data_IF_128263544302
#
_entry.id   IF_128263544302
#
_cell.length_a   1.000
_cell.length_b   1.000
_cell.length_c   1.000
_cell.angle_alpha   90.00
_cell.angle_beta   90.00
_cell.angle_gamma   90.00
#
_symmetry.space_group_name_H-M   'P 1'
#
loop_
_entity.id
_entity.type
_entity.pdbx_description
1 polymer ?
#
# COMPACT_ATOMS: atom_id res chain seq x y z
N UNK A 1 8.06 -16.86 1.78
CA UNK A 1 7.69 -15.00 2.07
C UNK A 1 6.20 -15.00 1.70
N UNK A 2 5.30 -16.01 1.21
CA UNK A 2 4.18 -16.34 1.11
C UNK A 2 3.87 -16.05 2.39
N UNK A 3 4.01 -16.85 3.51
CA UNK A 3 3.39 -17.06 5.02
C UNK A 3 4.26 -15.98 6.08
N UNK A 4 5.07 -15.45 5.84
CA UNK A 4 5.12 -14.57 6.43
C UNK A 4 4.45 -12.76 5.95
N UNK A 5 4.25 -12.63 4.54
CA UNK A 5 3.26 -11.53 4.19
C UNK A 5 1.69 -11.77 4.61
N UNK A 6 1.20 -13.26 4.39
CA UNK A 6 -0.07 -13.25 4.59
C UNK A 6 -0.06 -13.16 5.85
N UNK A 7 0.65 -13.47 6.90
CA UNK A 7 1.02 -13.27 8.39
C UNK A 7 0.58 -11.26 8.40
N UNK A 8 1.38 -10.67 8.09
CA UNK A 8 1.53 -8.92 8.23
C UNK A 8 0.11 -8.73 8.23
N UNK A 9 -0.21 -9.25 6.83
CA UNK A 9 -1.75 -9.00 6.81
C UNK A 9 -2.82 -9.16 7.75
N UNK A 10 -2.89 -10.24 8.14
CA UNK A 10 -3.70 -10.75 8.99
C UNK A 10 -3.73 -10.15 10.25
N UNK A 11 -2.70 -9.76 10.98
CA UNK A 11 -2.16 -9.05 12.16
C UNK A 11 -2.47 -7.66 11.53
N UNK A 12 -2.30 -7.09 10.16
CA UNK A 12 -2.64 -5.82 10.02
C UNK A 12 -4.38 -5.71 10.71
N UNK A 13 -5.44 -6.40 10.40
CA UNK A 13 -6.80 -6.61 10.34
C UNK A 13 -6.73 -7.50 11.33
N UNK A 14 -6.83 -7.98 12.40
CA UNK A 14 -7.09 -8.42 14.00
C UNK A 14 -6.64 -7.54 14.64
N UNK A 15 -5.49 -6.89 14.61
CA UNK A 15 -5.26 -5.49 15.55
C UNK A 15 -5.90 -4.15 15.10
N UNK A 16 -6.80 -3.86 14.23
CA UNK A 16 -7.66 -3.11 13.58
C UNK A 16 -9.10 -3.42 14.08
N UNK A 17 -9.55 -4.46 13.95
CA UNK A 17 -10.63 -5.25 14.68
C UNK A 17 -10.62 -5.38 16.17
N UNK A 18 -9.84 -5.47 16.73
CA UNK A 18 -9.87 -5.81 17.64
C UNK A 18 -9.36 -4.14 18.69
N UNK A 19 -9.07 -3.16 17.76
CA UNK A 19 -8.67 -2.01 18.50
C UNK A 19 -7.10 -2.12 19.50
N UNK A 20 -6.23 -2.95 18.45
CA UNK A 20 -4.92 -3.00 19.31
C UNK A 20 -3.82 -2.72 18.81
N UNK A 21 -3.79 -1.50 18.43
CA UNK A 21 -3.32 -1.13 17.13
C UNK A 21 -1.80 -1.46 18.01
N UNK A 22 -0.54 -1.64 16.84
CA UNK A 22 0.48 -1.52 16.99
C UNK A 22 1.30 -0.90 15.53
N UNK A 23 2.09 -0.26 15.27
CA UNK A 23 2.37 0.20 13.89
C UNK A 23 3.07 -1.41 13.05
N UNK A 24 2.73 -0.44 11.46
CA UNK A 24 3.31 -1.71 10.93
C UNK A 24 4.75 -2.11 10.89
N UNK A 25 6.15 -1.46 11.07
CA UNK A 25 6.90 -2.20 11.44
C UNK A 25 7.46 -3.59 12.62
N UNK A 26 5.89 -3.23 13.76
CA UNK A 26 6.23 -4.08 15.27
C UNK A 26 5.88 -5.54 14.63
N UNK A 27 4.60 -5.02 13.89
CA UNK A 27 3.28 -5.77 13.04
C UNK A 27 4.20 -6.90 12.03
N UNK A 28 5.71 -6.17 11.17
CA UNK A 28 5.73 -6.93 9.89
C UNK A 28 7.22 -7.69 10.84
N UNK A 29 7.51 -7.10 12.26
CA UNK A 29 8.58 -8.14 12.66
C UNK A 29 7.72 -9.35 13.31
N UNK A 30 6.54 -9.01 14.22
CA UNK A 30 5.79 -10.30 15.18
C UNK A 30 5.42 -11.17 13.96
N UNK A 31 5.05 -10.57 12.75
CA UNK A 31 4.74 -11.92 12.10
C UNK A 31 5.87 -12.48 11.31
N UNK A 32 6.80 -12.17 11.07
CA UNK A 32 8.78 -12.47 10.66
C UNK A 32 8.38 -13.68 11.70
N UNK A 33 8.65 -13.52 12.96
CA UNK A 33 8.61 -14.33 13.96
C UNK A 33 7.64 -15.54 14.14
N UNK A 34 6.46 -14.64 13.84
CA UNK A 34 5.42 -16.29 13.70
C UNK A 34 5.84 -17.16 12.54
N UNK A 35 6.19 -16.59 11.58
CA UNK A 35 6.78 -17.57 10.18
C UNK A 35 7.36 -17.94 10.64
N UNK A 36 8.57 -17.56 10.79
CA UNK A 36 9.72 -18.49 11.46
C UNK A 36 9.31 -19.74 12.44
N UNK A 37 8.64 -19.84 13.51
CA UNK A 37 8.34 -20.27 14.31
C UNK A 37 7.48 -21.53 13.47
N UNK A 38 6.60 -21.25 12.64
CA UNK A 38 5.71 -21.85 12.28
C UNK A 38 5.91 -23.10 11.47
N UNK A 39 7.71 -23.04 10.55
CA UNK A 39 8.33 -23.93 9.86
C UNK A 39 9.61 -24.34 10.72
N UNK A 40 9.69 -24.22 12.32
CA UNK A 40 10.69 -24.77 12.95
C UNK A 40 12.15 -23.42 12.70
N UNK A 41 11.94 -22.77 12.10
CA UNK A 41 13.35 -21.95 11.58
C UNK A 41 14.06 -20.97 12.83
N UNK A 42 14.90 -21.45 13.38
CA UNK A 42 15.84 -20.87 14.35
C UNK A 42 16.10 -18.98 13.59
N UNK A 43 15.33 -18.01 13.98
CA UNK A 43 16.08 -16.68 13.44
C UNK A 43 16.50 -15.81 14.53
N UNK A 44 18.06 -15.91 13.94
CA UNK A 44 18.96 -14.93 14.61
C UNK A 44 18.80 -13.74 14.71
N UNK A 45 19.09 -13.01 15.95
CA UNK A 45 18.58 -11.38 15.96
C UNK A 45 19.69 -10.59 14.41
N UNK A 46 20.88 -10.73 14.03
CA UNK A 46 20.92 -10.47 12.76
C UNK A 46 20.42 -10.62 11.29
N UNK A 47 19.61 -12.02 11.45
CA UNK A 47 18.85 -12.32 10.54
C UNK A 47 17.53 -11.66 10.36
N UNK A 48 16.96 -11.62 11.75
CA UNK A 48 15.86 -10.98 11.44
C UNK A 48 15.73 -8.89 11.39
N UNK A 49 16.74 -8.83 11.85
CA UNK A 49 17.67 -7.08 11.57
C UNK A 49 17.26 -7.21 9.77
N UNK A 50 18.51 -7.58 9.09
CA UNK A 50 18.90 -8.08 7.73
C UNK A 50 17.17 -7.88 6.81
N UNK A 51 16.34 -9.02 6.93
CA UNK A 51 14.97 -9.51 6.73
C UNK A 51 14.04 -8.25 7.02
N UNK A 52 14.05 -7.44 8.17
CA UNK A 52 12.92 -6.36 8.22
C UNK A 52 13.90 -5.11 7.76
N UNK A 53 15.09 -5.01 7.23
CA UNK A 53 15.48 -3.77 6.93
C UNK A 53 15.24 -3.86 5.30
N UNK A 54 14.83 -5.36 4.91
CA UNK A 54 14.72 -5.22 3.04
C UNK A 54 13.14 -4.26 2.88
N UNK A 55 12.41 -3.75 3.85
CA UNK A 55 11.42 -3.17 4.03
C UNK A 55 11.80 -1.60 3.68
N UNK A 56 13.01 -0.90 4.23
CA UNK A 56 13.75 -0.03 3.60
C UNK A 56 13.87 0.27 2.56
N UNK A 57 14.26 -0.45 1.89
CA UNK A 57 15.89 -0.68 0.56
C UNK A 57 14.26 -1.60 -0.56
N UNK A 58 13.26 -1.17 -0.36
CA UNK A 58 12.59 -1.03 -1.43
C UNK A 58 12.73 -0.38 -2.97
N UNK A 59 12.47 -1.52 -3.97
CA UNK A 59 12.57 -0.43 -5.58
C UNK A 59 11.42 -0.05 -5.89
N UNK A 60 11.48 0.72 -6.90
CA UNK A 60 10.27 1.23 -8.07
C UNK A 60 10.04 -0.19 -9.04
N UNK A 61 9.10 -0.36 -9.21
CA UNK A 61 8.81 -1.26 -11.04
C UNK A 61 9.36 -0.28 -11.90
N UNK A 62 10.15 -0.84 -13.10
CA UNK A 62 10.67 -0.03 -13.76
C UNK A 62 10.10 0.87 -14.83
N UNK A 63 8.13 0.91 -14.61
CA UNK A 63 7.47 1.81 -15.28
C UNK A 63 7.39 3.06 -14.39
N UNK A 64 7.24 2.52 -13.18
CA UNK A 64 6.62 3.66 -12.27
C UNK A 64 7.58 4.75 -12.25
N UNK A 65 8.56 5.13 -12.38
CA UNK A 65 9.18 6.84 -12.77
C UNK A 65 8.64 7.37 -13.75
N UNK A 66 9.06 6.90 -14.64
CA UNK A 66 8.16 7.52 -16.00
C UNK A 66 7.17 8.09 -15.96
N UNK A 67 5.92 6.82 -15.85
CA UNK A 67 4.46 6.80 -15.38
C UNK A 67 3.80 7.82 -14.55
N UNK A 68 4.74 8.09 -13.22
CA UNK A 68 4.52 9.55 -12.20
C UNK A 68 5.23 10.67 -13.00
N UNK A 69 6.22 10.53 -13.40
CA UNK A 69 6.73 11.81 -14.55
C UNK A 69 5.77 12.35 -15.67
N UNK A 70 5.36 11.57 -16.19
CA UNK A 70 4.03 12.13 -16.80
C UNK A 70 2.74 12.25 -16.21
N UNK A 71 2.88 12.04 -15.31
CA UNK A 71 1.26 12.27 -14.48
C UNK A 71 2.02 13.85 -13.75
N UNK A 72 2.96 13.84 -13.17
CA UNK A 72 3.39 15.40 -12.48
C UNK A 72 3.44 16.17 -13.72
N UNK A 73 3.78 16.30 -14.97
CA UNK A 73 4.12 17.34 -15.77
C UNK A 73 2.65 17.29 -16.60
N UNK A 74 1.93 16.65 -16.35
CA UNK A 74 0.13 16.59 -16.60
C UNK A 74 -0.24 17.59 -15.27
N UNK A 75 0.25 17.95 -14.50
CA UNK A 75 -0.25 18.67 -13.29
C UNK A 75 -1.43 17.94 -12.29
N UNK A 76 -0.92 16.71 -12.39
CA UNK A 76 -1.89 15.78 -11.76
C UNK A 76 -1.33 15.55 -10.48
N UNK A 77 -2.28 15.50 -9.18
CA UNK A 77 -1.76 16.31 -7.62
C UNK A 77 -1.45 14.57 -7.29
N UNK A 78 -1.23 13.99 -6.87
CA UNK A 78 -0.23 12.58 -5.86
C UNK A 78 -0.34 12.51 -4.44
N UNK A 79 -0.60 11.52 -4.17
CA UNK A 79 -0.69 11.29 -2.90
C UNK A 79 -0.11 9.56 -3.12
N UNK A 80 1.15 9.23 -1.32
CA UNK A 80 0.99 8.06 -1.34
C UNK A 80 0.73 7.70 0.37
N UNK A 81 -0.54 6.65 -0.02
CA UNK A 81 -1.19 6.33 0.96
C UNK A 81 -0.82 4.81 1.09
N UNK A 82 -0.25 4.86 2.36
CA UNK A 82 -0.07 3.34 3.10
C UNK A 82 -0.03 3.08 4.22
N UNK A 83 -0.12 1.47 4.37
CA UNK A 83 0.05 1.08 5.89
C UNK A 83 1.64 1.01 6.76
N UNK A 84 2.60 1.56 5.91
CA UNK A 84 3.72 1.89 6.17
C UNK A 84 4.01 3.22 7.38
N UNK A 85 4.86 2.69 8.44
CA UNK A 85 5.06 3.60 9.06
C UNK A 85 5.62 5.01 8.45
N UNK A 86 5.98 6.36 8.85
CA UNK A 86 6.52 7.58 8.47
C UNK A 86 7.90 7.19 7.57
N UNK A 87 8.36 6.24 8.82
CA UNK A 87 9.95 5.85 8.86
C UNK A 87 10.27 5.30 7.61
N UNK A 88 9.03 4.34 7.34
CA UNK A 88 9.39 3.00 6.36
C UNK A 88 8.89 3.94 5.04
N UNK A 89 8.19 4.64 4.98
CA UNK A 89 7.29 5.07 3.52
C UNK A 89 8.58 6.07 3.35
N UNK A 90 9.00 6.75 3.96
CA UNK A 90 9.77 7.87 3.35
C UNK A 90 11.19 7.34 2.90
N UNK A 91 11.74 5.86 3.80
CA UNK A 91 12.68 5.55 3.23
C UNK A 91 12.72 5.06 2.05
N UNK A 92 11.44 3.61 2.08
CA UNK A 92 11.35 3.40 0.77
C UNK A 92 11.00 4.70 -0.50
N UNK A 93 10.39 5.36 -0.24
CA UNK A 93 10.71 6.53 -1.68
C UNK A 93 11.77 7.27 -1.78
N UNK A 94 12.29 7.46 -0.81
CA UNK A 94 13.87 8.03 -1.11
C UNK A 94 15.21 6.64 -1.93
N UNK A 95 14.66 5.55 -1.34
CA UNK A 95 15.58 4.40 -2.21
C UNK A 95 15.25 3.97 -3.22
N UNK A 96 13.63 4.60 -3.69
CA UNK A 96 13.12 4.57 -5.16
C UNK A 96 13.11 5.51 -6.13
N UNK A 97 13.74 6.59 -5.53
CA UNK A 97 13.93 7.74 -6.47
C UNK A 97 12.54 8.85 -6.33
N UNK A 98 11.95 8.11 -5.76
CA UNK A 98 10.45 9.03 -6.12
C UNK A 98 9.80 9.84 -4.78
N UNK A 99 10.80 10.50 -4.14
CA UNK A 99 10.45 11.58 -2.97
C UNK A 99 9.80 12.46 -3.32
N UNK A 100 10.08 13.74 -4.62
CA UNK A 100 9.43 14.47 -5.18
C UNK A 100 8.25 14.57 -5.77
N UNK A 101 7.60 13.09 -6.26
CA UNK A 101 5.66 12.78 -6.37
C UNK A 101 4.85 13.05 -5.92
N UNK A 102 5.05 12.75 -4.89
CA UNK A 102 3.53 12.57 -3.45
C UNK A 102 3.73 13.98 -2.80
N UNK A 103 2.57 14.56 -2.47
CA UNK A 103 1.81 15.47 -1.67
C UNK A 103 0.67 15.82 -1.54
N UNK A 104 0.48 15.07 0.04
CA UNK A 104 0.77 14.55 1.25
C UNK A 104 1.36 13.24 1.29
N UNK A 105 2.13 12.62 1.68
CA UNK A 105 2.37 11.37 2.56
C UNK A 105 1.70 11.14 3.37
N UNK A 106 0.76 9.95 2.46
CA UNK A 106 -0.71 9.62 4.20
C UNK A 106 0.48 8.11 4.78
N UNK A 107 -0.06 8.32 5.81
CA UNK A 107 0.42 6.69 6.81
C UNK A 107 -0.99 6.63 7.38
N UNK A 108 -1.20 5.44 7.39
CA UNK A 108 -1.84 4.87 8.32
C UNK A 108 -1.83 4.98 9.79
N UNK A 109 -0.93 5.34 9.86
CA UNK A 109 -0.86 5.06 12.03
C UNK A 109 -0.85 6.61 12.07
N UNK A 110 -1.34 7.12 11.35
CA UNK A 110 -1.69 8.39 12.02
C UNK A 110 -3.33 8.40 12.52
N UNK A 111 -4.16 7.29 11.84
CA UNK A 111 -5.61 7.16 11.95
C UNK A 111 -5.66 5.86 13.23
N UNK A 112 -4.55 5.21 13.34
CA UNK A 112 -4.38 3.83 14.28
C UNK A 112 -5.22 2.83 14.01
N UNK A 113 -5.00 2.72 12.18
CA UNK A 113 -6.07 2.12 12.08
C UNK A 113 -5.51 1.55 10.40
N UNK A 114 -5.52 0.45 10.47
CA UNK A 114 -5.22 -0.30 8.64
C UNK A 114 -6.01 -0.38 7.49
N UNK A 115 -5.43 0.07 6.44
CA UNK A 115 -6.74 -0.73 5.35
C UNK A 115 -7.22 -1.81 5.57
N UNK A 116 -8.35 -2.38 5.21
CA UNK A 116 -9.26 -1.44 4.63
C UNK A 116 -9.94 -0.91 5.13
N UNK A 117 -9.84 -0.52 6.52
CA UNK A 117 -10.56 0.27 7.35
C UNK A 117 -10.91 1.65 6.85
N UNK A 118 -12.16 2.49 6.96
CA UNK A 118 -12.58 3.36 6.08
C UNK A 118 -11.72 4.61 6.39
N UNK A 119 -11.26 4.74 7.42
CA UNK A 119 -10.45 5.30 8.49
C UNK A 119 -9.39 5.83 7.50
N UNK A 120 -8.35 5.08 7.12
CA UNK A 120 -7.72 4.83 6.46
C UNK A 120 -7.47 5.76 4.86
N UNK A 121 -8.76 4.99 4.41
CA UNK A 121 -8.99 5.85 2.82
C UNK A 121 -9.88 7.70 3.19
N UNK A 122 -10.41 7.92 3.69
CA UNK A 122 -10.68 8.87 4.58
C UNK A 122 -9.79 9.92 4.44
N UNK A 123 -8.34 9.48 5.03
CA UNK A 123 -7.15 10.70 4.80
C UNK A 123 -6.72 11.25 3.65
N UNK A 124 -7.24 10.22 2.34
CA UNK A 124 -7.25 11.50 1.14
C UNK A 124 -8.04 11.96 0.33
N UNK A 125 -9.40 12.28 1.53
CA UNK A 125 -10.33 12.97 0.94
C UNK A 125 -9.95 14.32 1.85
N UNK A 126 -9.47 14.02 3.39
CA UNK A 126 -9.16 14.94 3.98
C UNK A 126 -8.04 15.98 3.55
N UNK A 127 -6.84 14.91 2.98
CA UNK A 127 -5.87 15.44 2.05
C UNK A 127 -5.81 16.40 0.94
N UNK A 128 -6.78 15.66 -0.05
CA UNK A 128 -7.29 16.69 -1.14
C UNK A 128 -8.18 17.91 -0.83
N UNK A 129 -8.93 17.71 -0.06
CA UNK A 129 -10.34 18.69 0.24
C UNK A 129 -10.53 18.23 -1.03
N UNK A 130 -11.43 16.90 -1.79
CA UNK A 130 -12.17 16.34 -3.24
C UNK A 130 -13.09 15.38 -2.28
N UNK A 131 -14.47 15.59 -3.23
CA UNK A 131 -15.02 14.35 -2.96
C UNK A 131 -14.25 13.33 -3.08
N UNK A 132 -14.53 12.19 -2.10
CA UNK A 132 -14.38 10.42 -3.18
C UNK A 132 -14.36 10.43 -3.97
N UNK A 133 -15.36 10.50 -5.14
CA UNK A 133 -15.39 10.33 -6.82
C UNK A 133 -15.00 11.19 -7.22
N UNK A 134 -13.27 12.62 -6.88
CA UNK A 134 -13.09 12.74 -7.56
C UNK A 134 -11.29 12.82 -7.31
N UNK A 135 -11.28 11.45 -6.59
CA UNK A 135 -10.11 11.42 -6.07
C UNK A 135 -9.97 9.59 -6.92
N UNK A 136 -8.98 9.37 -7.97
CA UNK A 136 -9.13 7.80 -8.39
C UNK A 136 -7.54 7.48 -7.31
N UNK A 137 -8.01 6.06 -7.11
CA UNK A 137 -7.66 5.46 -5.97
C UNK A 137 -6.66 4.38 -7.15
N UNK A 138 -5.62 4.19 -6.61
CA UNK A 138 -4.57 3.16 -7.43
C UNK A 138 -4.03 2.30 -7.24
N UNK A 139 -4.70 1.09 -6.93
CA UNK A 139 -4.55 -0.44 -5.66
C UNK A 139 -3.31 -1.41 -6.56
N UNK A 140 -2.63 -2.06 -5.98
CA UNK A 140 -1.81 -3.26 -6.32
C UNK A 140 -2.11 -4.19 -5.63
N UNK A 141 -2.68 -4.25 -4.69
CA UNK A 141 -3.64 -5.51 -4.15
C UNK A 141 -5.18 -5.52 -4.60
N UNK A 142 -5.52 -6.64 -4.76
CA UNK A 142 -7.43 -6.96 -5.20
C UNK A 142 -7.91 -6.85 -3.92
N UNK A 143 -7.66 -6.88 -2.46
CA UNK A 143 -8.17 -6.95 -1.44
C UNK A 143 -7.67 -4.73 -0.86
N UNK A 144 -7.55 -4.49 -1.64
CA UNK A 144 -6.81 -2.92 -1.26
C UNK A 144 -7.84 -2.45 -2.48
N UNK A 145 -7.91 -2.75 -3.70
CA UNK A 145 -8.76 -2.32 -4.59
C UNK A 145 -10.28 -2.16 -3.82
N UNK A 146 -10.88 -3.55 -3.76
CA UNK A 146 -11.77 -4.07 -2.98
C UNK A 146 -12.62 -2.43 -1.80
N UNK A 147 -11.22 -2.81 -1.13
CA UNK A 147 -11.57 -1.62 0.24
C UNK A 147 -11.73 -0.70 -0.29
N UNK A 148 -11.04 0.11 -1.25
CA UNK A 148 -10.86 1.46 -1.53
C UNK A 148 -12.62 1.84 -2.54
N UNK A 149 -13.00 0.72 -3.27
CA UNK A 149 -14.33 0.52 -3.82
C UNK A 149 -15.59 0.95 -2.60
N UNK A 150 -15.12 -0.42 -1.65
CA UNK A 150 -16.36 -0.02 -0.21
C UNK A 150 -16.61 1.15 0.00
N UNK A 151 -15.33 1.90 -0.08
CA UNK A 151 -15.18 3.41 0.26
C UNK A 151 -15.80 4.46 -0.65
N UNK A 152 -16.04 3.36 -1.85
CA UNK A 152 -16.64 5.09 -2.96
C UNK A 152 -15.57 5.38 -3.68
N UNK A 153 -13.93 5.34 -3.89
CA UNK A 153 -13.53 5.56 -4.78
C UNK A 153 -13.69 5.01 -6.33
N UNK A 154 -13.56 5.64 -7.39
CA UNK A 154 -12.87 5.21 -8.37
C UNK A 154 -11.48 4.53 -8.42
N UNK A 155 -11.61 3.16 -8.83
CA UNK A 155 -10.36 2.28 -8.25
C UNK A 155 -9.52 2.00 -9.87
N UNK A 156 -8.31 2.16 -10.28
CA UNK A 156 -7.56 1.33 -10.84
C UNK A 156 -6.91 0.33 -10.35
N UNK A 157 -6.89 -1.23 -10.51
CA UNK A 157 -5.98 -2.17 -9.63
C UNK A 157 -4.89 -2.69 -10.86
N UNK A 158 -3.70 -2.27 -10.54
CA UNK A 158 -2.39 -2.40 -11.01
C UNK A 158 -2.29 -4.14 -10.67
N UNK A 159 -2.56 -4.83 -11.64
CA UNK A 159 -2.69 -6.03 -11.36
C UNK A 159 -1.04 -6.62 -11.83
N UNK A 160 0.13 -6.64 -11.63
CA UNK A 160 1.30 -7.42 -12.31
C UNK A 160 1.40 -8.55 -11.91
N UNK A 161 0.81 -9.10 -11.55
CA UNK A 161 1.03 -10.56 -11.05
C UNK A 161 0.05 -11.58 -11.61
N UNK A 162 -0.94 -10.73 -12.53
CA UNK A 162 -2.32 -11.51 -13.14
C UNK A 162 -2.77 -12.58 -12.39
N UNK A 163 -3.00 -11.86 -11.27
CA UNK A 163 -4.01 -12.29 -9.90
C UNK A 163 -5.25 -12.47 -10.10
N UNK A 164 -5.72 -13.50 -9.50
CA UNK A 164 -7.66 -13.27 -9.47
C UNK A 164 -8.24 -12.02 -8.46
N UNK A 165 -9.66 -11.38 -9.13
CA UNK A 165 -10.24 -10.40 -7.85
C UNK A 165 -10.46 -10.78 -6.92
N UNK A 166 -10.55 -10.81 -5.94
CA UNK A 166 -11.10 -11.21 -4.89
C UNK A 166 -12.57 -11.35 -5.05
N UNK A 167 -12.98 -12.18 -4.29
CA UNK A 167 -14.65 -12.72 -4.46
C UNK A 167 -15.37 -11.99 -3.18
N UNK A 168 -15.09 -10.51 -3.38
CA UNK A 168 -15.62 -9.69 -2.07
C UNK A 168 -17.02 -8.76 -2.67
N UNK A 169 -17.59 -9.21 -3.59
CA UNK A 169 -19.02 -8.45 -4.17
C UNK A 169 -18.74 -7.08 -4.92
N UNK A 170 -17.50 -6.59 -4.83
CA UNK A 170 -17.26 -5.70 -5.47
C UNK A 170 -16.00 -5.79 -6.76
N UNK A 171 -15.81 -5.15 -7.92
CA UNK A 171 -15.13 -5.33 -9.01
C UNK A 171 -13.95 -3.32 -8.89
N UNK A 172 -13.09 -3.18 -9.45
CA UNK A 172 -12.36 -1.89 -9.58
C UNK A 172 -12.97 -1.66 -11.03
N UNK A 173 -13.13 -0.41 -11.06
CA UNK A 173 -13.10 0.22 -12.44
C UNK A 173 -12.65 0.17 -13.63
N UNK A 174 -11.09 -0.48 -13.05
CA UNK A 174 -10.45 -0.50 -14.44
C UNK A 174 -9.41 -1.11 -13.99
N UNK A 175 -8.31 -2.00 -14.50
CA UNK A 175 -7.63 -3.05 -14.45
C UNK A 175 -6.43 -3.12 -15.24
N UNK A 176 -5.11 -2.82 -15.19
CA UNK A 176 -4.45 -2.87 -15.69
C UNK A 176 -2.72 -3.87 -14.76
N UNK A 177 -1.72 -3.84 -16.15
CA UNK A 177 -0.82 -4.65 -15.43
C UNK A 177 0.45 -3.98 -15.28
N UNK A 178 0.56 -2.27 -14.92
CA UNK A 178 1.44 -1.80 -15.00
C UNK A 178 0.77 -0.29 -14.98
N UNK A 179 1.40 0.70 -14.42
CA UNK A 179 1.12 2.27 -14.66
C UNK A 179 0.87 2.84 -15.64
N UNK A 180 1.06 2.10 -17.11
CA UNK A 180 0.87 2.49 -18.72
C UNK A 180 -0.97 2.92 -18.75
N UNK A 181 -1.01 1.86 -18.28
CA UNK A 181 -3.03 1.95 -17.69
C UNK A 181 -3.31 3.25 -16.81
N UNK A 182 -3.20 3.41 -15.94
CA UNK A 182 -3.15 4.79 -15.42
C UNK A 182 -2.87 5.72 -16.23
N UNK A 183 -2.09 5.98 -17.11
CA UNK A 183 -1.64 7.32 -17.78
C UNK A 183 -2.44 7.18 -18.65
N UNK A 184 -3.04 5.94 -19.55
CA UNK A 184 -3.80 5.70 -20.63
C UNK A 184 -5.39 6.26 -20.07
N UNK A 185 -5.72 5.74 -18.92
CA UNK A 185 -6.98 6.12 -18.48
C UNK A 185 -7.49 7.84 -17.93
N UNK A 186 -6.22 8.32 -17.59
CA UNK A 186 -6.03 10.02 -17.06
C UNK A 186 -6.19 10.86 -18.69
N UNK A 187 -5.77 10.18 -20.04
CA UNK A 187 -5.89 10.58 -20.93
C UNK A 187 -4.72 11.97 -21.14
N UNK A 188 -3.37 11.18 -20.23
CA UNK A 188 -2.27 12.53 -20.17
C UNK A 188 -1.13 11.44 -21.00
#
# INVERSE_FOLDING_TARGET
MTAWRTRQFEYTWLRTLGRRYADFWQITEEALIFAAVSIKLELGGDQRDRLMGTFLELKAWPDVPAALETLKKAGVRMSFLSNFTPRMRDAALANAGLAGFFEPHLSTDRVKAFKPDPRAYQMGVDAFKLRRTEILFVASAAWDAAGAKWFGYPTLWVNRMGAPMEELGVTPDATGADLKALVDLIEV
#
